data_IF_287742262789
#
_entry.id   IF_287742262789
#
_cell.length_a   1.000
_cell.length_b   1.000
_cell.length_c   1.000
_cell.angle_alpha   90.00
_cell.angle_beta   90.00
_cell.angle_gamma   90.00
#
_symmetry.space_group_name_H-M   'P 1'
#
loop_
_entity.id
_entity.type
_entity.pdbx_description
1 polymer ?
#
# COMPACT_ATOMS: atom_id res chain seq x y z
N UNK A 1 18.30 30.17 -17.97
CA UNK A 1 18.11 29.35 -19.51
C UNK A 1 16.70 28.97 -19.60
N UNK A 2 16.08 29.80 -21.08
CA UNK A 2 14.43 29.50 -21.30
C UNK A 2 14.84 27.97 -22.29
N UNK A 3 13.62 27.03 -22.25
CA UNK A 3 13.65 25.73 -22.82
C UNK A 3 13.22 25.74 -23.95
N UNK A 4 14.63 25.51 -25.28
CA UNK A 4 14.49 26.03 -26.51
C UNK A 4 13.72 24.44 -26.85
N UNK A 5 13.11 23.50 -26.68
CA UNK A 5 12.81 22.31 -26.71
C UNK A 5 10.87 22.87 -26.54
N UNK A 6 10.11 22.03 -27.59
CA UNK A 6 8.63 22.42 -27.58
C UNK A 6 8.13 21.26 -26.52
N UNK A 7 6.93 21.73 -26.10
CA UNK A 7 6.05 20.74 -24.91
C UNK A 7 6.20 19.17 -25.74
N UNK A 8 5.61 19.01 -26.62
CA UNK A 8 5.81 17.60 -27.64
C UNK A 8 7.38 16.94 -27.40
N UNK A 9 7.98 17.73 -27.44
CA UNK A 9 9.02 17.19 -27.18
C UNK A 9 9.46 16.63 -26.47
N UNK A 10 9.52 17.64 -25.32
CA UNK A 10 9.59 17.04 -23.83
C UNK A 10 8.99 15.77 -23.95
N UNK A 11 7.49 15.63 -23.98
CA UNK A 11 6.46 14.60 -23.46
C UNK A 11 7.47 13.80 -24.21
N UNK A 12 7.85 13.19 -25.56
CA UNK A 12 8.20 12.16 -26.21
C UNK A 12 9.17 11.71 -25.70
N UNK A 13 10.15 12.58 -25.66
CA UNK A 13 11.56 12.27 -24.28
C UNK A 13 10.93 11.28 -22.90
N UNK A 14 10.18 12.55 -22.65
CA UNK A 14 9.52 11.60 -21.04
C UNK A 14 9.15 10.30 -20.99
N UNK A 15 8.38 9.86 -21.92
CA UNK A 15 7.76 8.73 -22.49
C UNK A 15 8.66 7.47 -23.06
N UNK A 16 9.65 8.39 -23.84
CA UNK A 16 10.39 6.84 -24.46
C UNK A 16 11.36 6.58 -22.61
N UNK A 17 11.66 7.59 -22.13
CA UNK A 17 12.52 7.62 -21.57
C UNK A 17 12.03 6.89 -19.78
N UNK A 18 11.00 6.77 -19.90
CA UNK A 18 9.82 5.57 -19.18
C UNK A 18 9.95 4.51 -19.71
N UNK A 19 9.84 4.18 -21.28
CA UNK A 19 9.81 2.88 -21.43
C UNK A 19 10.72 2.17 -21.39
N UNK A 20 11.92 2.76 -21.71
CA UNK A 20 13.37 2.40 -21.00
C UNK A 20 13.39 2.07 -19.50
N UNK A 21 12.86 2.93 -18.49
CA UNK A 21 13.21 2.53 -17.16
C UNK A 21 12.43 1.47 -16.84
N UNK A 22 11.29 1.16 -17.20
CA UNK A 22 10.18 0.19 -17.56
C UNK A 22 10.65 -1.53 -17.82
N UNK A 23 11.58 -1.38 -18.84
CA UNK A 23 12.19 -2.10 -19.50
C UNK A 23 13.35 -3.10 -18.61
N UNK A 24 14.26 -1.93 -18.27
CA UNK A 24 15.30 -2.00 -17.53
C UNK A 24 15.46 -2.19 -16.30
N UNK A 25 14.30 -1.41 -15.51
CA UNK A 25 14.52 -1.69 -14.11
C UNK A 25 14.26 -2.94 -13.45
N UNK A 26 15.11 -3.41 -12.37
CA UNK A 26 14.31 -4.78 -12.07
C UNK A 26 14.06 -4.02 -10.60
N UNK A 27 12.62 -4.66 -10.84
CA UNK A 27 11.44 -4.17 -9.98
C UNK A 27 11.78 -5.14 -8.72
N UNK A 28 11.84 -4.57 -7.55
CA UNK A 28 11.73 -5.41 -6.76
C UNK A 28 10.21 -6.00 -6.13
N UNK A 29 10.11 -7.43 -6.19
CA UNK A 29 9.00 -8.01 -5.98
C UNK A 29 9.30 -7.99 -4.76
N UNK A 30 8.45 -7.44 -3.42
CA UNK A 30 8.30 -7.50 -2.54
C UNK A 30 7.84 -9.32 -1.70
N UNK A 31 6.61 -9.62 -3.01
CA UNK A 31 6.24 -11.18 -2.62
C UNK A 31 7.38 -11.96 -2.26
N UNK A 32 8.35 -11.60 -3.29
CA UNK A 32 9.83 -13.10 -2.90
C UNK A 32 10.62 -13.02 -1.34
N UNK A 33 10.33 -11.71 -1.25
CA UNK A 33 10.83 -11.44 0.05
C UNK A 33 9.50 -11.95 1.43
N UNK A 34 8.64 -11.27 1.40
CA UNK A 34 7.94 -12.19 2.68
C UNK A 34 7.29 -13.50 2.12
N UNK A 35 7.35 -14.25 0.96
CA UNK A 35 6.64 -15.71 1.04
C UNK A 35 8.34 -16.59 1.63
N UNK A 36 9.58 -15.88 1.05
CA UNK A 36 10.95 -16.41 1.64
C UNK A 36 11.08 -16.36 3.27
N UNK A 37 10.52 -15.46 4.26
CA UNK A 37 10.65 -15.27 5.33
C UNK A 37 9.02 -15.76 6.33
N UNK A 38 8.54 -16.12 5.30
CA UNK A 38 7.18 -17.05 5.87
C UNK A 38 7.53 -18.79 5.91
N UNK A 39 8.82 -19.07 4.90
CA UNK A 39 9.17 -20.29 4.73
C UNK A 39 10.01 -20.50 6.01
N UNK A 40 11.02 -19.58 5.87
CA UNK A 40 11.93 -19.32 6.77
C UNK A 40 11.86 -19.31 8.29
N UNK A 41 10.39 -19.43 8.45
CA UNK A 41 9.61 -18.96 10.02
C UNK A 41 10.74 -17.39 10.53
N UNK A 42 11.13 -17.05 10.08
CA UNK A 42 11.79 -15.92 10.68
C UNK A 42 10.21 -14.82 11.24
N UNK A 43 10.69 -14.95 12.14
CA UNK A 43 9.60 -14.30 13.52
C UNK A 43 10.10 -12.51 13.70
N UNK A 44 9.81 -11.81 12.97
CA UNK A 44 9.83 -10.39 13.37
C UNK A 44 9.00 -9.85 14.52
N UNK A 45 9.36 -9.37 15.82
CA UNK A 45 9.01 -8.48 16.70
C UNK A 45 9.22 -6.93 16.43
N UNK A 46 8.08 -6.39 16.07
CA UNK A 46 8.29 -4.67 15.78
C UNK A 46 8.27 -3.94 17.25
N UNK A 47 9.42 -3.27 18.10
CA UNK A 47 9.41 -2.26 18.87
C UNK A 47 8.10 -0.90 18.84
N UNK A 48 7.71 -1.20 17.64
CA UNK A 48 6.74 0.43 17.33
C UNK A 48 5.79 -0.17 17.95
N UNK A 49 4.76 0.47 19.23
CA UNK A 49 3.64 -0.40 19.20
C UNK A 49 2.11 0.19 17.89
N UNK A 50 1.56 -0.74 17.82
CA UNK A 50 0.23 -1.02 16.87
C UNK A 50 -0.95 -0.03 17.03
N UNK A 51 -1.04 1.23 16.39
CA UNK A 51 -2.33 2.56 16.51
C UNK A 51 -1.77 4.07 15.32
N UNK A 52 -2.55 4.64 15.62
CA UNK A 52 -2.42 6.14 15.15
C UNK A 52 -2.44 7.05 16.32
N UNK A 53 -1.32 7.62 16.11
CA UNK A 53 -1.19 9.14 16.99
C UNK A 53 -2.22 10.06 16.58
N UNK A 54 -3.04 10.42 16.48
CA UNK A 54 -4.11 11.41 16.13
C UNK A 54 -4.13 13.14 16.63
N UNK A 55 -3.76 12.97 17.45
CA UNK A 55 -3.68 14.57 18.18
C UNK A 55 -1.80 14.93 18.14
N UNK A 56 -1.03 13.99 17.63
CA UNK A 56 0.39 14.52 17.55
C UNK A 56 1.12 14.55 18.77
N UNK A 57 0.71 13.50 20.08
CA UNK A 57 0.88 13.85 21.25
C UNK A 57 1.99 12.90 21.25
N UNK A 58 2.84 11.87 20.31
CA UNK A 58 3.71 11.18 20.34
C UNK A 58 3.40 9.98 21.56
N UNK A 59 2.14 9.62 21.62
CA UNK A 59 1.46 8.02 22.29
C UNK A 59 0.21 7.89 21.48
N UNK A 60 0.29 6.52 21.36
CA UNK A 60 -0.75 5.72 20.34
C UNK A 60 -2.25 6.10 21.14
N UNK A 61 -3.14 6.57 20.22
CA UNK A 61 -4.62 6.78 20.87
C UNK A 61 -5.05 5.18 21.05
N UNK A 62 -5.06 4.80 22.11
CA UNK A 62 -5.94 3.24 22.81
C UNK A 62 -7.32 3.80 23.12
N UNK A 63 -8.35 4.02 21.70
CA UNK A 63 -9.53 4.85 21.85
C UNK A 63 -10.32 4.31 20.77
N UNK A 64 -9.66 4.50 19.77
CA UNK A 64 -11.03 4.63 18.51
C UNK A 64 -10.70 3.01 18.10
N UNK A 65 -11.47 1.85 18.20
CA UNK A 65 -11.90 0.85 17.98
C UNK A 65 -12.68 1.17 16.74
N UNK A 66 -12.54 1.58 15.47
CA UNK A 66 -13.34 1.71 14.12
C UNK A 66 -14.18 0.05 14.56
N UNK A 67 -15.16 0.76 15.17
CA UNK A 67 -16.31 -0.42 15.20
C UNK A 67 -16.70 -1.01 13.55
N UNK A 68 -15.33 -2.14 13.67
CA UNK A 68 -15.59 -2.87 12.32
C UNK A 68 -17.09 -3.10 11.75
N UNK A 69 -17.78 -2.95 11.03
CA UNK A 69 -19.03 -2.99 10.11
C UNK A 69 -20.02 -3.30 11.02
N UNK A 70 -20.91 -3.01 11.51
CA UNK A 70 -22.35 -2.80 12.56
C UNK A 70 -22.85 -3.63 11.42
N UNK A 71 -23.28 -5.04 12.03
CA UNK A 71 -24.12 -5.98 11.42
C UNK A 71 -25.14 -5.51 11.18
N UNK A 72 -25.10 -5.31 9.38
CA UNK A 72 -25.99 -5.69 8.35
C UNK A 72 -27.26 -6.62 8.82
N UNK A 73 -28.56 -5.67 9.00
CA UNK A 73 -29.67 -6.85 9.23
C UNK A 73 -30.22 -6.95 8.01
N UNK A 74 -30.19 -8.36 7.54
CA UNK A 74 -31.11 -8.99 6.52
C UNK A 74 -31.67 -9.35 7.60
N UNK A 75 -33.22 -9.09 7.56
CA UNK A 75 -34.36 -10.15 8.07
C UNK A 75 -35.16 -10.02 6.72
N UNK A 76 -35.02 -11.73 6.22
CA UNK A 76 -36.15 -12.39 5.30
C UNK A 76 -35.78 -13.87 4.83
N UNK A 77 -36.74 -14.79 5.45
CA UNK A 77 -36.99 -15.73 4.95
C UNK A 77 -36.15 -16.78 3.90
N UNK A 78 -36.63 -17.87 4.39
CA UNK A 78 -36.29 -18.98 3.61
C UNK A 78 -36.75 -20.79 4.10
N UNK A 79 -37.67 -21.34 3.68
CA UNK A 79 -38.40 -22.43 4.20
C UNK A 79 -37.92 -23.48 3.56
N UNK A 80 -37.30 -24.78 4.04
CA UNK A 80 -37.36 -26.05 3.05
C UNK A 80 -35.95 -26.51 3.35
N UNK A 81 -35.67 -28.00 4.24
CA UNK A 81 -36.34 -29.28 4.01
C UNK A 81 -36.52 -29.55 5.14
#
# INVERSE_FOLDING_TARGET
LPLTSSGNQVKAALLEANREFADTEERKNYGDHVSLGRRERIYFENEMPYGEDRDGDGVIDHGAIIRQGSKGKGKGKGKGR
#
